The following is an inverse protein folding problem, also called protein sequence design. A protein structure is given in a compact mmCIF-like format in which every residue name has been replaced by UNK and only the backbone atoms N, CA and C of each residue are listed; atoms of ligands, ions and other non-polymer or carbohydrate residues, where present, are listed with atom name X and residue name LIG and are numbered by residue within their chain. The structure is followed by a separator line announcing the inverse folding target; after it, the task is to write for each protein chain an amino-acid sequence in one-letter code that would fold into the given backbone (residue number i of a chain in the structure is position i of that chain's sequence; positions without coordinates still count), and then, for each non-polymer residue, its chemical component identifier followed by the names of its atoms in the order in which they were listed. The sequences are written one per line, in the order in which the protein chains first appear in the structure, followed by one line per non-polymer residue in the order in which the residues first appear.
data_IF_633039861477
#
_entry.id   IF_633039861477
#
_cell.length_a   1.000
_cell.length_b   1.000
_cell.length_c   1.000
_cell.angle_alpha   90.00
_cell.angle_beta   90.00
_cell.angle_gamma   90.00
#
_symmetry.space_group_name_H-M   'P 1'
#
loop_
_entity.id
_entity.type
_entity.pdbx_description
1 polymer ?
#
# COMPACT_ATOMS: atom_id res chain seq x y z
N UNK A 1 20.62 10.54 -17.24
CA UNK A 1 19.54 11.26 -16.64
C UNK A 1 18.55 11.20 -17.99
N UNK A 2 17.31 11.17 -16.95
CA UNK A 2 16.11 11.25 -17.76
C UNK A 2 15.97 12.47 -17.84
N UNK A 3 15.15 13.42 -18.49
CA UNK A 3 14.99 14.74 -18.40
C UNK A 3 13.18 14.49 -18.62
N UNK A 4 13.01 15.57 -16.82
CA UNK A 4 11.57 15.76 -16.90
C UNK A 4 10.81 16.92 -16.80
N UNK A 5 9.93 17.26 -17.91
CA UNK A 5 9.23 18.47 -17.97
C UNK A 5 8.94 19.13 -16.48
N UNK A 6 9.11 20.28 -17.01
CA UNK A 6 8.57 21.31 -15.78
C UNK A 6 6.91 21.15 -15.50
N UNK A 7 6.87 20.71 -14.57
CA UNK A 7 5.01 20.59 -14.08
C UNK A 7 4.53 22.06 -13.58
N UNK A 8 3.93 22.89 -13.96
CA UNK A 8 3.25 24.07 -13.15
C UNK A 8 2.69 23.54 -11.75
N UNK A 9 2.98 23.71 -10.74
CA UNK A 9 2.30 23.82 -9.52
C UNK A 9 1.20 24.69 -9.95
N UNK A 10 0.09 24.19 -8.86
CA UNK A 10 -1.52 24.48 -8.89
C UNK A 10 -1.49 25.40 -7.53
N UNK A 11 -1.95 26.34 -7.98
CA UNK A 11 -2.23 27.63 -6.72
C UNK A 11 -3.44 27.38 -6.05
N UNK A 12 -4.42 26.93 -6.44
CA UNK A 12 -5.73 26.49 -5.77
C UNK A 12 -5.79 24.90 -4.91
N UNK A 13 -5.85 25.12 -4.24
CA UNK A 13 -5.91 23.97 -2.90
C UNK A 13 -7.47 23.40 -2.53
N UNK A 14 -7.43 22.28 -2.38
CA UNK A 14 -6.69 20.76 -3.07
C UNK A 14 -6.82 20.56 -4.64
N UNK A 15 -5.84 20.37 -5.23
CA UNK A 15 -5.75 20.00 -6.33
C UNK A 15 -6.30 19.02 -6.57
N UNK A 16 -6.66 18.87 -7.83
CA UNK A 16 -7.42 17.14 -8.97
C UNK A 16 -6.45 16.93 -10.00
N UNK A 17 -5.82 15.67 -9.57
CA UNK A 17 -5.05 15.22 -10.67
C UNK A 17 -5.77 14.37 -11.53
N UNK A 18 -5.32 14.20 -12.97
CA UNK A 18 -6.09 13.51 -13.87
C UNK A 18 -5.13 12.21 -13.93
N UNK A 19 -5.70 11.05 -14.34
CA UNK A 19 -4.94 9.95 -14.64
C UNK A 19 -4.21 9.65 -15.52
N UNK A 20 -3.27 9.16 -15.55
CA UNK A 20 -2.49 8.40 -16.91
C UNK A 20 -3.11 7.48 -17.66
N UNK A 21 -2.34 6.67 -18.68
CA UNK A 21 -3.36 5.70 -19.46
C UNK A 21 -3.45 4.53 -18.53
N UNK A 22 -1.91 4.16 -17.43
CA UNK A 22 -1.96 3.08 -16.65
C UNK A 22 -3.29 2.68 -15.95
N UNK A 23 -3.69 3.68 -15.47
CA UNK A 23 -5.26 3.81 -15.20
C UNK A 23 -6.10 3.14 -15.70
N UNK A 24 -6.45 2.87 -16.63
CA UNK A 24 -7.49 2.77 -17.72
C UNK A 24 -7.15 1.38 -18.46
N UNK A 25 -8.22 0.65 -19.06
CA UNK A 25 -7.91 -0.80 -19.77
C UNK A 25 -7.01 -0.36 -21.41
N UNK A 26 -6.12 -0.91 -21.57
CA UNK A 26 -5.54 -0.95 -22.61
C UNK A 26 -6.11 -1.94 -24.01
N UNK A 27 -6.25 -1.84 -25.05
CA UNK A 27 -5.98 -2.57 -26.03
C UNK A 27 -5.24 -3.63 -26.32
N UNK A 28 -5.34 -4.79 -25.87
CA UNK A 28 -4.59 -6.36 -26.12
C UNK A 28 -4.11 -6.65 -25.02
N UNK A 29 -3.73 -5.41 -23.96
CA UNK A 29 -3.40 -6.23 -22.36
C UNK A 29 -4.49 -6.96 -21.65
N UNK A 30 -4.29 -8.25 -21.69
CA UNK A 30 -4.94 -9.33 -21.06
C UNK A 30 -5.05 -9.45 -19.44
N UNK A 31 -6.93 -9.37 -19.50
CA UNK A 31 -7.10 -9.06 -17.99
C UNK A 31 -7.02 -10.23 -16.85
N UNK A 32 -6.29 -10.15 -15.51
CA UNK A 32 -6.42 -11.11 -14.53
C UNK A 32 -8.17 -11.36 -14.17
N UNK A 33 -7.73 -12.37 -13.74
CA UNK A 33 -9.36 -12.86 -12.72
C UNK A 33 -9.47 -11.98 -11.33
N UNK A 34 -10.39 -11.68 -11.00
CA UNK A 34 -10.83 -11.22 -9.66
C UNK A 34 -11.53 -12.61 -8.57
N UNK A 35 -10.94 -13.21 -7.63
CA UNK A 35 -11.59 -14.30 -7.03
C UNK A 35 -12.19 -13.54 -5.75
N UNK A 36 -13.61 -13.30 -5.00
CA UNK A 36 -13.81 -13.35 -3.82
C UNK A 36 -14.46 -14.01 -3.03
N UNK A 37 -13.94 -14.17 -1.83
CA UNK A 37 -13.46 -14.80 -0.75
C UNK A 37 -14.37 -14.25 0.67
N UNK A 38 -15.04 -15.14 1.44
CA UNK A 38 -15.55 -14.36 2.80
C UNK A 38 -14.18 -15.15 4.00
N UNK A 39 -14.11 -14.59 5.01
CA UNK A 39 -13.00 -14.80 6.43
C UNK A 39 -14.39 -14.83 7.26
N UNK A 40 -15.29 -15.56 7.99
CA UNK A 40 -15.57 -15.09 9.51
C UNK A 40 -15.44 -16.21 10.92
N UNK A 41 -13.71 -16.67 10.43
CA UNK A 41 -13.62 -17.55 11.66
C UNK A 41 -12.20 -16.90 12.14
N UNK A 42 -12.16 -15.68 12.43
CA UNK A 42 -11.11 -15.23 12.29
C UNK A 42 -10.93 -15.00 14.19
N UNK A 43 -9.34 -15.85 14.48
CA UNK A 43 -9.36 -15.50 15.93
C UNK A 43 -8.41 -14.81 16.27
N UNK A 44 -7.78 -13.87 15.25
CA UNK A 44 -6.71 -12.99 15.72
C UNK A 44 -8.21 -11.43 16.17
N UNK A 45 -8.99 -11.58 14.86
CA UNK A 45 -9.98 -10.57 15.09
C UNK A 45 -11.67 -11.11 15.36
N UNK A 46 -11.78 -12.07 16.53
CA UNK A 46 -12.98 -12.76 16.83
C UNK A 46 -14.22 -12.02 16.75
N UNK A 47 -15.44 -12.59 15.76
CA UNK A 47 -16.56 -11.68 15.54
C UNK A 47 -16.49 -11.13 14.24
N UNK A 48 -15.45 -11.04 13.72
CA UNK A 48 -15.78 -10.02 12.69
C UNK A 48 -16.15 -10.53 11.60
N UNK A 49 -16.92 -10.46 10.32
CA UNK A 49 -16.99 -10.75 9.00
C UNK A 49 -16.23 -10.11 7.93
N UNK A 50 -15.68 -10.29 7.10
CA UNK A 50 -15.31 -10.12 6.00
C UNK A 50 -15.10 -10.52 4.62
N UNK A 51 -14.88 -9.55 3.88
CA UNK A 51 -14.31 -9.98 2.27
C UNK A 51 -13.31 -9.50 2.05
N UNK A 52 -12.68 -10.35 1.30
CA UNK A 52 -11.11 -10.02 0.58
C UNK A 52 -11.55 -10.62 -0.82
N UNK A 53 -9.98 -10.29 -1.65
CA UNK A 53 -10.42 -10.61 -2.97
C UNK A 53 -8.68 -11.24 -3.30
N UNK A 54 -8.73 -11.71 -4.37
CA UNK A 54 -7.67 -12.52 -4.80
C UNK A 54 -7.54 -12.05 -6.40
N UNK A 55 -7.05 -11.26 -6.59
CA UNK A 55 -6.66 -10.84 -8.23
C UNK A 55 -5.34 -11.89 -8.56
N UNK A 56 -5.51 -12.42 -9.63
CA UNK A 56 -4.42 -13.34 -10.30
C UNK A 56 -4.54 -13.26 -11.57
N UNK A 57 -3.15 -12.04 -12.11
CA UNK A 57 -3.02 -11.57 -13.62
C UNK A 57 -2.95 -12.79 -14.46
N UNK A 58 -3.53 -12.44 -15.86
CA UNK A 58 -3.84 -13.51 -16.33
C UNK A 58 -2.31 -14.28 -17.18
N UNK A 59 -0.79 -13.82 -16.49
CA UNK A 59 -0.04 -14.21 -17.16
C UNK A 59 0.23 -15.42 -15.75
N UNK A 60 0.15 -15.42 -14.51
CA UNK A 60 -0.17 -16.54 -14.22
C UNK A 60 -0.05 -17.58 -14.60
N UNK A 61 1.59 -18.45 -13.71
CA UNK A 61 1.36 -20.08 -13.90
C UNK A 61 1.94 -20.44 -12.87
N UNK A 62 0.98 -22.13 -12.36
CA UNK A 62 1.44 -22.61 -10.93
C UNK A 62 3.05 -22.57 -11.10
N UNK A 63 3.86 -23.03 -12.71
CA UNK A 63 5.15 -23.42 -12.41
C UNK A 63 6.17 -22.44 -11.87
N UNK A 64 5.38 -21.19 -12.54
CA UNK A 64 6.27 -19.89 -11.97
C UNK A 64 5.79 -19.29 -10.37
N UNK A 65 6.39 -19.23 -9.61
CA UNK A 65 5.61 -18.49 -8.06
C UNK A 65 5.61 -17.05 -8.42
N UNK A 66 4.27 -16.79 -8.25
CA UNK A 66 4.00 -14.83 -8.54
C UNK A 66 4.68 -14.35 -7.20
N UNK A 67 5.20 -12.97 -7.51
CA UNK A 67 5.26 -11.88 -6.23
C UNK A 67 3.89 -11.66 -5.57
N UNK A 68 3.54 -11.47 -4.42
CA UNK A 68 2.75 -11.19 -3.75
C UNK A 68 2.40 -9.29 -2.90
N UNK A 69 1.08 -8.77 -3.17
CA UNK A 69 0.88 -7.58 -2.92
C UNK A 69 0.02 -7.93 -2.13
N UNK A 70 -0.32 -7.09 -0.72
CA UNK A 70 -1.66 -7.12 -0.35
C UNK A 70 -1.79 -6.05 0.03
N UNK A 71 -3.37 -5.56 -0.22
CA UNK A 71 -3.53 -4.23 0.40
C UNK A 71 -4.71 -4.35 1.42
N UNK A 72 -5.25 -3.10 2.23
CA UNK A 72 -6.44 -2.85 2.99
C UNK A 72 -7.26 -2.11 2.59
N UNK A 73 -8.35 -2.00 2.72
CA UNK A 73 -9.51 -1.07 2.14
C UNK A 73 -9.67 -2.06 0.93
N UNK A 74 -9.84 -3.37 0.55
CA UNK A 74 -10.44 -3.72 -0.53
C UNK A 74 -10.91 -2.99 -1.85
N UNK A 75 -12.30 -2.30 -1.62
CA UNK A 75 -13.40 -1.66 -2.45
C UNK A 75 -12.55 -0.87 -2.75
N UNK A 76 -11.87 0.22 -1.92
CA UNK A 76 -11.63 1.42 -2.10
C UNK A 76 -9.89 1.09 -3.28
N UNK A 77 -9.33 0.32 -3.13
CA UNK A 77 -8.40 -0.33 -4.45
C UNK A 77 -9.18 -0.85 -5.89
N UNK A 78 -10.33 -1.89 -5.83
CA UNK A 78 -11.15 -2.47 -6.28
C UNK A 78 -12.03 -1.94 -7.08
N UNK A 79 -12.80 -0.94 -6.74
CA UNK A 79 -14.16 -0.76 -7.53
C UNK A 79 -13.76 0.86 -8.18
N UNK A 80 -14.11 0.75 -9.46
CA UNK A 80 -14.05 1.55 -10.18
C UNK A 80 -14.61 2.79 -10.24
N UNK A 81 -15.40 3.24 -8.87
CA UNK A 81 -15.91 5.04 -8.83
C UNK A 81 -15.01 5.42 -7.92
N UNK A 82 -13.37 4.55 -7.26
CA UNK A 82 -12.48 4.83 -6.87
C UNK A 82 -11.53 5.36 -7.54
N UNK A 83 -10.55 5.53 -6.64
CA UNK A 83 -9.62 6.70 -7.43
C UNK A 83 -8.50 5.65 -8.07
N UNK A 84 -8.06 4.59 -6.68
CA UNK A 84 -7.01 3.84 -7.29
C UNK A 84 -6.88 2.94 -8.37
N UNK A 85 -7.51 1.90 -8.77
CA UNK A 85 -8.24 0.90 -10.12
C UNK A 85 -6.68 -0.37 -10.15
N UNK A 86 -6.53 -0.60 -8.57
CA UNK A 86 -5.31 -1.82 -8.92
C UNK A 86 -4.85 -2.60 -9.95
N UNK A 87 -6.41 -3.49 -10.00
CA UNK A 87 -6.43 -4.40 -11.30
C UNK A 87 -5.76 -4.28 -12.52
N UNK A 88 -6.46 -2.90 -12.78
CA UNK A 88 -6.33 -2.48 -14.39
C UNK A 88 -5.11 -1.73 -14.15
N UNK A 89 -4.44 -1.09 -13.31
CA UNK A 89 -2.84 -0.92 -13.07
C UNK A 89 -1.97 -2.22 -12.76
N UNK A 90 -2.67 -3.11 -12.46
CA UNK A 90 -1.62 -4.51 -12.31
C UNK A 90 -1.72 -4.95 -13.78
N UNK A 91 -2.60 -5.28 -14.30
CA UNK A 91 -2.62 -5.29 -15.78
C UNK A 91 -1.62 -5.00 -16.73
N UNK A 92 -2.32 -3.84 -16.45
CA UNK A 92 -1.01 -2.94 -17.80
C UNK A 92 0.53 -2.95 -17.31
N UNK A 93 1.29 -3.05 -15.98
CA UNK A 93 1.96 -2.92 -15.59
C UNK A 93 3.13 -4.08 -16.04
N UNK A 94 2.16 -5.49 -15.19
CA UNK A 94 3.11 -7.05 -15.81
C UNK A 94 2.79 -6.95 -17.34
N UNK A 95 1.48 -6.97 -18.19
CA UNK A 95 1.97 -6.84 -19.51
C UNK A 95 3.00 -6.12 -20.10
N UNK A 96 3.53 -4.97 -19.58
CA UNK A 96 4.32 -4.04 -19.97
C UNK A 96 6.27 -5.18 -19.35
N UNK A 97 6.11 -5.84 -18.34
CA UNK A 97 7.39 -5.93 -17.67
C UNK A 97 7.84 -5.13 -16.88
N UNK A 98 7.09 -3.91 -16.50
CA UNK A 98 6.99 -2.97 -15.14
C UNK A 98 7.11 -3.14 -14.08
N UNK A 99 6.27 -4.64 -13.76
CA UNK A 99 6.00 -4.64 -12.39
C UNK A 99 5.96 -6.21 -12.94
N UNK A 100 6.54 -7.18 -11.75
CA UNK A 100 6.55 -8.79 -11.91
C UNK A 100 5.19 -9.34 -12.04
N UNK A 101 5.36 -10.33 -12.18
CA UNK A 101 3.73 -11.56 -12.05
C UNK A 101 3.71 -11.20 -10.56
N UNK A 102 2.45 -10.58 -9.93
CA UNK A 102 2.28 -10.29 -8.76
C UNK A 102 0.69 -10.91 -8.65
N UNK A 103 0.29 -11.56 -7.85
CA UNK A 103 -1.11 -11.77 -6.67
C UNK A 103 -1.28 -10.61 -6.01
N UNK A 104 -2.37 -10.16 -6.24
CA UNK A 104 -2.88 -9.04 -5.50
C UNK A 104 -4.02 -9.60 -4.72
N UNK A 105 -3.81 -9.35 -3.46
CA UNK A 105 -4.79 -9.75 -1.86
C UNK A 105 -5.13 -8.05 -1.90
N UNK A 106 -7.12 -8.24 -1.39
CA UNK A 106 -7.58 -6.98 -1.34
C UNK A 106 -8.03 -7.53 0.16
N UNK A 107 -8.30 -6.95 1.14
CA UNK A 107 -8.83 -7.34 2.78
C UNK A 107 -9.40 -5.81 2.85
N UNK A 108 -10.73 -6.28 2.76
CA UNK A 108 -11.94 -5.62 3.52
C UNK A 108 -11.78 -5.58 4.90
N UNK A 109 -12.16 -4.48 5.80
CA UNK A 109 -11.75 -4.52 7.57
C UNK A 109 -13.13 -5.30 7.50
N UNK A 110 -13.19 -5.53 8.81
CA UNK A 110 -14.12 -6.90 9.80
C UNK A 110 -15.65 -6.36 9.37
N UNK A 111 -15.86 -5.18 10.12
CA UNK A 111 -17.16 -4.51 9.85
C UNK A 111 -17.07 -3.30 10.17
N UNK A 112 -18.05 -2.18 9.69
CA UNK A 112 -18.41 -1.34 9.95
C UNK A 112 -18.13 -0.39 11.40
N UNK A 113 -16.84 0.47 11.43
CA UNK A 113 -16.52 0.74 12.83
C UNK A 113 -15.23 -0.04 13.10
N UNK A 114 -14.87 -0.95 13.25
CA UNK A 114 -13.45 -2.05 13.17
C UNK A 114 -12.46 -1.47 12.67
N UNK A 115 -12.75 -0.84 11.47
CA UNK A 115 -11.30 -0.39 10.59
C UNK A 115 -10.59 0.24 11.32
N UNK A 116 -10.83 1.08 12.24
CA UNK A 116 -9.38 1.90 12.64
C UNK A 116 -8.95 0.77 14.38
N UNK A 117 -9.53 0.29 14.92
CA UNK A 117 -9.16 -0.73 15.82
C UNK A 117 -8.46 -1.93 15.23
N UNK A 118 -8.28 -1.98 14.07
CA UNK A 118 -7.66 -3.25 13.03
C UNK A 118 -6.63 -2.84 12.71
N UNK A 119 -6.56 -1.29 12.38
CA UNK A 119 -5.34 -0.54 11.67
C UNK A 119 -4.44 0.55 12.87
N UNK A 120 -5.07 1.14 12.71
CA UNK A 120 -4.66 2.29 13.86
C UNK A 120 -3.91 1.09 15.47
N UNK A 121 -3.88 0.14 15.71
CA UNK A 121 -3.16 -0.29 16.79
C UNK A 121 -1.51 -0.61 16.52
N UNK A 122 -1.16 -0.38 17.20
CA UNK A 122 0.58 0.07 17.27
C UNK A 122 0.91 -1.69 17.81
N UNK A 123 0.91 -2.65 17.29
CA UNK A 123 0.68 -3.97 17.38
C UNK A 123 1.07 -5.02 16.30
N UNK A 124 1.80 -6.36 16.75
CA UNK A 124 1.50 -7.09 15.26
C UNK A 124 0.42 -7.77 14.83
N UNK A 125 -0.73 -7.50 15.45
CA UNK A 125 -2.18 -8.50 15.75
C UNK A 125 -2.41 -8.34 13.98
N UNK A 126 -2.21 -7.20 13.27
CA UNK A 126 -2.90 -7.34 11.83
C UNK A 126 -2.04 -8.34 11.04
N UNK A 127 -0.61 -8.18 11.01
CA UNK A 127 0.53 -8.81 10.29
C UNK A 127 0.41 -10.57 10.91
N UNK A 128 0.07 -10.85 12.08
CA UNK A 128 -0.66 -12.12 12.62
C UNK A 128 -1.78 -12.21 11.88
N UNK A 129 -3.03 -11.86 11.69
CA UNK A 129 -3.96 -11.68 10.83
C UNK A 129 -3.83 -12.72 9.39
N UNK A 130 -3.15 -11.86 8.55
CA UNK A 130 -2.73 -11.80 7.58
C UNK A 130 -1.88 -13.08 7.29
N UNK A 131 -0.77 -13.02 8.20
CA UNK A 131 0.02 -14.22 7.58
C UNK A 131 -0.33 -15.22 8.38
N UNK A 132 -1.53 -15.67 9.56
CA UNK A 132 -1.91 -16.92 9.87
C UNK A 132 -3.41 -17.23 9.35
N UNK A 133 -3.93 -16.31 8.74
CA UNK A 133 -5.14 -16.69 8.71
C UNK A 133 -5.55 -16.51 6.65
N UNK A 134 -5.23 -15.35 6.56
CA UNK A 134 -5.78 -15.05 5.23
C UNK A 134 -4.79 -15.28 3.57
N UNK A 135 -3.42 -15.71 4.16
CA UNK A 135 -2.45 -16.10 3.06
C UNK A 135 -2.05 -17.32 3.00
N UNK A 136 -2.24 -17.89 4.25
CA UNK A 136 -2.30 -18.95 3.88
C UNK A 136 -2.92 -20.05 2.99
N UNK A 137 -4.58 -19.80 2.97
CA UNK A 137 -5.60 -19.92 2.16
C UNK A 137 -5.13 -19.08 0.45
N UNK A 138 -4.19 -18.46 0.16
CA UNK A 138 -3.98 -17.88 -0.92
C UNK A 138 -3.15 -18.96 -1.26
N UNK A 139 -1.54 -19.03 -0.85
CA UNK A 139 -0.24 -19.89 -0.83
C UNK A 139 -1.39 -21.29 -1.05
N UNK A 140 -2.17 -22.23 -0.51
CA UNK A 140 -3.07 -22.98 -0.41
C UNK A 140 -3.47 -23.28 -1.64
N UNK A 141 -3.14 -22.22 -2.70
CA UNK A 141 -4.28 -22.51 -4.23
C UNK A 141 -2.97 -21.65 -5.46
N UNK A 142 -2.45 -20.52 -4.60
CA UNK A 142 -1.48 -20.10 -6.14
C UNK A 142 -0.02 -20.18 -5.46
N UNK A 143 1.18 -20.60 -6.21
CA UNK A 143 2.44 -20.67 -6.22
C UNK A 143 3.01 -19.40 -6.14
N UNK A 144 3.23 -18.83 -4.62
CA UNK A 144 3.79 -17.74 -3.97
C UNK A 144 5.57 -17.79 -3.66
N UNK A 145 6.60 -16.27 -4.29
CA UNK A 145 7.29 -16.49 -4.30
C UNK A 145 8.01 -15.75 -2.71
N UNK A 146 9.37 -16.52 -2.90
CA UNK A 146 10.31 -16.14 -1.65
C UNK A 146 9.27 -14.75 -0.82
N UNK A 147 9.25 -14.45 0.38
CA UNK A 147 8.81 -13.33 1.37
C UNK A 147 9.36 -12.08 0.82
N UNK A 148 10.89 -12.12 0.25
CA UNK A 148 11.77 -11.09 -0.48
C UNK A 148 10.66 -10.58 -1.65
N UNK A 149 9.52 -11.03 -1.72
CA UNK A 149 8.89 -10.61 -3.40
C UNK A 149 7.82 -10.22 -2.50
N UNK A 150 7.06 -10.15 -1.30
CA UNK A 150 6.22 -9.71 -0.83
C UNK A 150 6.40 -7.86 -0.48
N UNK A 151 4.87 -7.47 -0.78
CA UNK A 151 4.71 -5.84 -0.60
C UNK A 151 3.04 -5.94 0.27
N UNK A 152 3.14 -4.80 0.73
CA UNK A 152 2.07 -4.48 1.54
C UNK A 152 1.83 -3.04 1.51
N UNK A 153 0.53 -2.64 0.97
CA UNK A 153 -0.05 -0.89 0.51
C UNK A 153 -1.43 -0.35 1.37
N UNK A 154 -1.35 0.75 1.17
CA UNK A 154 -2.29 1.14 2.42
C UNK A 154 -2.75 2.63 1.98
N UNK A 155 -4.04 3.35 2.00
CA UNK A 155 -4.12 4.54 2.72
C UNK A 155 -4.87 5.36 3.57
N UNK A 156 -4.61 6.17 4.26
CA UNK A 156 -4.77 7.11 5.67
C UNK A 156 -4.25 5.85 6.58
N UNK A 157 -5.44 5.16 7.56
CA UNK A 157 -5.38 4.50 8.57
C UNK A 157 -4.62 2.88 8.24
N UNK A 158 -5.08 2.66 6.79
CA UNK A 158 -4.56 1.38 6.08
C UNK A 158 -2.92 1.79 5.46
N UNK A 159 -2.48 2.91 5.55
CA UNK A 159 -0.61 3.37 5.11
C UNK A 159 -0.10 2.90 6.03
N UNK A 160 -0.92 3.26 7.28
CA UNK A 160 0.00 3.24 8.45
C UNK A 160 0.16 1.79 9.33
N UNK A 161 -1.09 0.92 8.42
CA UNK A 161 -0.83 -0.05 9.09
C UNK A 161 -0.44 -0.97 8.17
N UNK A 162 0.18 -0.66 6.74
CA UNK A 162 1.22 -1.48 5.98
C UNK A 162 2.42 -1.18 6.40
N UNK A 163 2.75 0.22 6.91
CA UNK A 163 4.15 0.38 7.58
C UNK A 163 4.33 -0.60 8.23
N UNK A 164 3.30 -0.72 9.26
CA UNK A 164 3.26 -1.29 10.72
C UNK A 164 3.42 -2.92 10.71
N UNK A 165 2.71 -3.46 9.70
CA UNK A 165 2.85 -4.97 9.17
C UNK A 165 4.27 -5.23 8.92
N UNK A 166 4.79 -4.37 7.54
CA UNK A 166 6.34 -4.42 7.56
C UNK A 166 7.35 -4.44 8.50
N UNK A 167 7.22 -3.30 9.36
CA UNK A 167 7.95 -2.91 10.74
C UNK A 167 8.08 -3.83 11.37
N UNK A 168 6.91 -4.80 11.65
CA UNK A 168 6.97 -5.85 13.15
C UNK A 168 7.23 -6.91 12.11
N UNK A 169 7.32 -6.61 10.69
CA UNK A 169 7.53 -8.51 10.19
C UNK A 169 8.11 -8.18 8.68
N UNK A 170 9.75 -7.59 8.98
CA UNK A 170 10.20 -6.96 7.77
C UNK A 170 10.56 -8.83 7.12
N UNK A 171 11.04 -9.61 7.79
CA UNK A 171 11.06 -11.36 7.08
C UNK A 171 9.98 -12.00 6.47
N UNK A 172 9.06 -10.97 6.17
CA UNK A 172 7.78 -11.20 5.37
C UNK A 172 7.79 -10.30 4.35
N UNK A 173 7.34 -8.93 4.96
CA UNK A 173 7.47 -7.91 3.90
C UNK A 173 8.28 -6.66 3.90
N UNK A 174 8.77 -6.62 2.41
CA UNK A 174 9.81 -5.96 1.94
C UNK A 174 9.44 -4.62 1.26
N UNK A 175 8.54 -4.29 0.38
CA UNK A 175 8.25 -3.49 0.43
C UNK A 175 7.00 -3.02 0.64
N UNK A 176 6.80 -1.66 0.92
CA UNK A 176 5.70 -0.62 1.25
C UNK A 176 5.10 0.40 0.72
N UNK A 177 3.76 0.25 0.45
CA UNK A 177 3.15 1.84 0.34
C UNK A 177 2.39 2.09 1.30
N UNK A 178 2.96 3.20 1.43
CA UNK A 178 2.05 4.30 1.84
C UNK A 178 1.22 5.18 1.94
N UNK A 179 0.36 5.31 1.80
CA UNK A 179 -0.60 6.70 0.65
C UNK A 179 -1.44 7.45 2.07
N UNK A 180 -1.20 8.82 2.03
CA UNK A 180 -1.65 9.98 2.75
C UNK A 180 -1.78 9.05 4.55
N UNK A 181 -0.48 8.44 4.97
CA UNK A 181 -0.60 7.62 6.43
C UNK A 181 -0.89 7.85 7.61
N UNK A 182 -2.12 7.39 8.59
CA UNK A 182 -2.41 7.67 9.35
C UNK A 182 -2.07 7.92 10.69
N UNK A 183 -0.27 7.96 10.51
CA UNK A 183 0.59 7.81 11.79
C UNK A 183 0.25 8.67 12.92
N UNK A 184 -0.84 9.55 12.52
CA UNK A 184 -1.37 10.88 13.58
C UNK A 184 -2.01 10.19 14.08
N UNK A 185 -2.98 8.76 13.86
CA UNK A 185 -3.87 7.93 14.64
C UNK A 185 -3.60 7.00 15.21
N UNK A 186 -1.81 6.60 15.08
CA UNK A 186 -2.20 5.54 15.73
C UNK A 186 -1.90 5.67 17.29
N UNK A 187 -2.72 4.20 17.89
CA UNK A 187 -2.48 3.81 19.50
C UNK A 187 -1.20 4.34 20.11
N UNK A 188 -1.93 5.31 20.98
CA UNK A 188 -0.80 5.59 21.86
C UNK A 188 0.42 6.55 20.87
N UNK A 189 0.20 7.44 19.78
CA UNK A 189 0.81 8.24 19.10
C UNK A 189 1.97 7.79 18.14
N UNK A 190 2.50 8.35 17.66
CA UNK A 190 3.42 8.28 16.28
C UNK A 190 4.61 7.89 17.05
N UNK A 191 5.05 6.60 17.23
CA UNK A 191 6.46 6.13 17.86
C UNK A 191 7.70 5.98 16.74
N UNK A 192 7.10 5.66 15.59
CA UNK A 192 8.01 5.79 14.46
C UNK A 192 9.47 5.97 14.18
N UNK A 193 8.99 7.29 14.18
CA UNK A 193 10.41 8.60 14.52
C UNK A 193 11.67 7.88 15.15
N UNK A 194 11.74 7.91 16.57
CA UNK A 194 12.21 7.24 17.14
C UNK A 194 12.70 5.84 17.63
N UNK A 195 11.94 5.16 16.95
CA UNK A 195 11.94 3.18 16.47
C UNK A 195 13.10 3.50 15.59
N UNK A 196 12.68 4.34 14.52
CA UNK A 196 13.32 3.96 13.29
C UNK A 196 14.80 4.60 13.29
N UNK A 197 15.07 5.82 14.27
CA UNK A 197 16.12 6.03 14.73
C UNK A 197 17.16 4.83 15.70
N UNK A 198 16.55 4.53 16.61
CA UNK A 198 16.77 3.55 17.43
C UNK A 198 17.27 1.72 17.43
N UNK A 199 15.97 1.42 16.17
CA UNK A 199 16.39 0.13 15.78
C UNK A 199 17.53 -0.43 14.76
N UNK A 200 18.31 -1.29 14.24
CA UNK A 200 19.00 -1.96 13.37
C UNK A 200 18.14 -1.16 12.32
N UNK A 201 18.79 -1.24 10.94
CA UNK A 201 18.35 -0.83 9.75
C UNK A 201 17.25 -2.40 9.18
N UNK A 202 16.32 -2.09 9.32
CA UNK A 202 15.29 -3.14 8.38
C UNK A 202 15.35 -3.11 6.81
N UNK A 203 15.45 -4.57 6.17
CA UNK A 203 15.34 -4.71 4.83
C UNK A 203 14.48 -4.26 4.05
N UNK A 204 13.50 -3.04 4.28
CA UNK A 204 12.49 -2.37 3.65
C UNK A 204 13.05 -1.59 2.97
N UNK A 205 11.84 -1.54 1.64
CA UNK A 205 12.01 -0.67 0.60
C UNK A 205 10.67 0.15 0.85
N UNK A 206 10.50 1.52 0.91
CA UNK A 206 9.55 2.09 0.97
C UNK A 206 9.05 3.35 0.81
N UNK A 207 7.39 3.05 0.11
CA UNK A 207 7.25 4.43 -0.69
C UNK A 207 6.19 5.15 -0.32
N UNK A 208 6.62 6.38 0.17
CA UNK A 208 5.48 7.49 1.11
C UNK A 208 5.09 8.28 0.13
N UNK A 209 3.71 8.69 0.59
CA UNK A 209 3.26 9.94 0.07
C UNK A 209 2.21 10.59 0.77
N UNK A 210 2.26 11.56 1.05
CA UNK A 210 0.81 12.81 1.43
C UNK A 210 0.88 13.70 1.10
N UNK A 211 0.12 14.78 1.03
CA UNK A 211 -0.77 16.01 0.57
C UNK A 211 -0.53 17.00 1.40
N UNK A 212 -0.25 18.18 1.03
CA UNK A 212 0.23 19.54 1.88
C UNK A 212 -1.18 19.86 2.50
N UNK A 213 -2.27 19.34 2.09
CA UNK A 213 -3.56 19.88 2.72
C UNK A 213 -4.85 18.49 3.13
N UNK A 214 -3.50 17.83 3.93
CA UNK A 214 -4.35 16.32 4.30
C UNK A 214 -4.77 16.78 6.03
N UNK A 215 -5.09 15.81 6.59
CA UNK A 215 -6.26 16.18 7.74
C UNK A 215 -5.21 16.71 8.79
N UNK A 216 -6.18 17.77 9.43
CA UNK A 216 -5.93 18.65 10.37
C UNK A 216 -4.09 19.29 10.11
N UNK A 217 -4.06 19.46 9.01
CA UNK A 217 -2.76 20.08 8.09
C UNK A 217 -2.71 21.25 8.93
N UNK A 218 -3.34 22.12 9.58
CA UNK A 218 -3.51 23.61 9.54
C UNK A 218 -3.62 23.54 11.63
N UNK A 219 -3.22 22.13 12.02
CA UNK A 219 -3.66 21.97 13.79
C UNK A 219 -2.44 21.49 14.17
N UNK A 220 -1.91 21.92 15.40
CA UNK A 220 -0.83 21.61 16.41
C UNK A 220 -0.77 19.76 16.42
N UNK A 221 -2.05 19.66 16.48
CA UNK A 221 -2.46 18.00 17.01
C UNK A 221 -2.88 17.20 15.82
N UNK A 222 -2.69 15.56 15.90
CA UNK A 222 -2.79 14.94 14.87
C UNK A 222 -3.14 15.18 13.32
N UNK A 223 -1.71 16.44 13.04
CA UNK A 223 -1.65 16.81 12.05
C UNK A 223 -1.14 15.65 11.28
N UNK A 224 -1.72 14.71 10.06
CA UNK A 224 -1.30 14.14 9.17
C UNK A 224 -0.14 14.35 8.59
N UNK A 225 0.07 15.80 7.52
CA UNK A 225 1.29 16.26 7.19
C UNK A 225 2.13 16.07 7.82
N UNK A 226 2.08 16.84 9.21
CA UNK A 226 3.55 16.85 9.80
C UNK A 226 4.29 15.39 10.54
N UNK A 227 3.51 14.12 10.52
CA UNK A 227 3.37 12.84 11.24
C UNK A 227 4.09 12.46 9.88
N UNK A 228 3.26 12.52 8.88
CA UNK A 228 4.29 12.11 6.97
C UNK A 228 5.46 12.26 6.89
N UNK A 229 6.06 13.94 7.43
CA UNK A 229 6.91 14.37 7.68
C UNK A 229 8.09 13.96 8.41
N UNK A 230 7.96 13.85 9.56
CA UNK A 230 8.64 13.36 10.84
C UNK A 230 8.96 11.55 10.51
N UNK A 231 8.03 10.60 9.84
CA UNK A 231 8.04 9.29 8.98
C UNK A 231 9.46 9.75 8.27
N UNK A 232 9.44 9.96 7.08
CA UNK A 232 10.18 10.63 5.82
C UNK A 232 11.63 10.79 6.43
N UNK A 233 11.63 12.03 7.12
CA UNK A 233 12.68 12.35 7.98
C UNK A 233 13.90 11.35 8.39
N UNK A 234 12.99 10.63 9.23
CA UNK A 234 14.05 9.70 10.01
C UNK A 234 14.57 8.56 8.90
N UNK A 235 13.56 8.38 8.21
CA UNK A 235 13.99 7.51 7.29
C UNK A 235 15.29 8.07 6.61
N UNK A 236 15.16 9.07 5.76
CA UNK A 236 16.23 10.00 5.04
C UNK A 236 17.76 9.44 6.11
N UNK A 237 17.16 10.23 7.19
CA UNK A 237 18.46 10.30 8.36
C UNK A 237 19.14 8.71 8.39
N UNK A 238 18.10 7.28 8.62
CA UNK A 238 18.48 6.34 8.53
C UNK A 238 19.22 5.85 7.02
N UNK A 239 19.15 6.57 6.06
CA UNK A 239 19.76 5.74 4.57
C UNK A 239 18.71 4.63 4.63
N UNK A 240 17.32 4.63 4.56
CA UNK A 240 16.59 3.23 3.95
C UNK A 240 16.49 3.81 2.78
N UNK A 241 16.16 2.76 2.03
CA UNK A 241 15.65 2.74 0.54
C UNK A 241 13.82 3.31 0.65
N UNK A 242 13.86 4.31 0.00
CA UNK A 242 12.82 4.85 0.28
C UNK A 242 12.44 6.33 -0.80
N UNK A 243 10.81 6.00 -0.77
CA UNK A 243 10.92 8.00 -1.73
C UNK A 243 9.45 8.38 -1.37
N UNK A 244 9.87 9.48 -1.44
CA UNK A 244 9.08 10.06 -0.41
C UNK A 244 8.17 11.20 -1.72
N UNK A 245 6.96 11.53 -1.84
CA UNK A 245 5.95 12.49 -2.79
C UNK A 245 4.94 12.95 -2.01
N UNK A 246 5.30 14.79 -2.70
CA UNK A 246 4.40 15.28 -1.76
C UNK A 246 3.44 15.88 -2.88
N UNK A 247 2.17 15.62 -2.93
CA UNK A 247 1.02 16.38 -3.55
C UNK A 247 0.26 17.84 -3.30
N UNK A 248 -0.28 18.17 -4.00
CA UNK A 248 -1.12 19.17 -3.79
C UNK A 248 -2.47 19.03 -3.63
N UNK A 249 -2.64 17.78 -3.49
CA UNK A 249 -4.34 17.80 -3.24
C UNK A 249 -4.83 17.72 -1.60
N UNK A 250 -5.76 17.23 -1.57
CA UNK A 250 -5.78 16.77 -0.02
C UNK A 250 -6.51 15.46 0.23
N UNK A 251 -7.17 14.95 1.43
CA UNK A 251 -7.27 13.44 2.03
C UNK A 251 -8.43 12.73 1.73
N UNK A 252 -8.30 12.59 -0.09
CA UNK A 252 -9.42 11.84 -0.47
C UNK A 252 -9.15 10.79 -1.90
N UNK A 253 -8.22 10.13 -1.71
CA UNK A 253 -7.51 8.94 -2.63
C UNK A 253 -7.84 9.87 -3.84
N UNK A 254 -7.40 10.59 -4.48
CA UNK A 254 -7.16 10.85 -5.82
C UNK A 254 -5.84 10.96 -6.40
N UNK A 255 -5.04 11.40 -5.58
CA UNK A 255 -3.73 11.58 -5.94
C UNK A 255 -3.14 9.89 -5.83
N UNK A 256 -2.99 9.19 -4.81
CA UNK A 256 -2.84 8.09 -4.45
C UNK A 256 -3.57 7.22 -5.58
N UNK A 257 -4.49 7.79 -5.92
CA UNK A 257 -4.64 6.53 -7.49
C UNK A 257 -4.21 6.94 -8.38
N UNK A 258 -3.92 8.58 -8.52
CA UNK A 258 -3.11 8.48 -10.25
C UNK A 258 -1.58 8.46 -9.99
N UNK A 259 -1.45 8.31 -8.77
CA UNK A 259 0.30 7.78 -8.93
C UNK A 259 0.52 6.60 -8.65
N UNK A 260 -0.41 5.50 -8.14
CA UNK A 260 -0.25 3.98 -7.87
C UNK A 260 0.75 3.85 -9.42
N UNK A 261 0.76 3.83 -10.22
CA UNK A 261 1.43 3.16 -11.44
C UNK A 261 2.70 3.04 -11.11
N UNK A 262 3.15 4.35 -11.34
CA UNK A 262 4.39 5.12 -10.41
C UNK A 262 5.02 4.56 -9.51
N UNK A 263 4.19 4.57 -8.38
CA UNK A 263 4.29 3.93 -6.66
C UNK A 263 4.67 2.24 -6.81
N UNK A 264 4.32 1.48 -7.66
CA UNK A 264 4.75 0.01 -8.19
C UNK A 264 5.52 0.06 -8.67
N UNK A 265 5.69 1.05 -9.91
CA UNK A 265 7.04 0.70 -11.00
C UNK A 265 8.38 0.80 -9.66
N UNK A 266 8.20 1.66 -9.23
CA UNK A 266 9.34 2.39 -8.06
C UNK A 266 9.60 0.95 -6.59
N UNK A 267 8.60 0.76 -6.94
CA UNK A 267 8.56 -0.28 -5.39
C UNK A 267 9.14 -1.97 -5.89
N UNK A 268 8.78 -2.09 -7.04
CA UNK A 268 8.91 -3.31 -8.06
C UNK A 268 10.37 -3.18 -8.67
N UNK A 269 11.14 -1.77 -8.89
CA UNK A 269 12.29 -1.56 -9.39
C UNK A 269 12.90 -2.77 -9.36
N UNK A 270 14.51 -3.17 -10.39
CA UNK A 270 15.56 -4.18 -9.67
C UNK A 270 16.65 -3.44 -9.22
N UNK A 271 17.13 -3.88 -8.42
CA UNK A 271 18.10 -3.01 -7.52
C UNK A 271 19.09 -3.11 -8.69
N UNK A 272 19.27 -1.58 -8.57
CA UNK A 272 20.79 -1.35 -8.81
C UNK A 272 22.16 -2.13 -8.80
N UNK A 273 22.90 -3.27 -9.44
CA UNK A 273 24.08 -4.08 -9.29
C UNK A 273 24.99 -2.45 -8.80
#
# INVERSE_FOLDING_TARGET
MTEIPYVRHPIEFPARYAHGPDSFPQPGVPRGALHEYEWNVSRVFPGTHRRYWVYVPAQYTDSEPASLMVFQDAEWYLDLDFEARAAIVFDNLIDRGEMPVTIGVFVAPGEPGKRNVEYDAFSDAYATFLLTEILPTVQSRYAIADPNQWAIGGGSSGGSCAFTVAWMRPDRFRRVLSFVGGFAQLDGGNRYPELIQAAPKKPLRIFLHTVARDLNWDAPERNFFSENLRIAAALAERGYDFRFVLGDGGHNGNHDGVILPDALRWLWRRESR
#
